data_IF_627029598073
#
_entry.id   IF_627029598073
#
_cell.length_a   1.000
_cell.length_b   1.000
_cell.length_c   1.000
_cell.angle_alpha   90.00
_cell.angle_beta   90.00
_cell.angle_gamma   90.00
#
_symmetry.space_group_name_H-M   'P 1'
#
loop_
_entity.id
_entity.type
_entity.pdbx_description
1 polymer ?
#
# COMPACT_ATOMS: atom_id res chain seq x y z
N UNK A 1 20.77 -20.68 6.13
CA UNK A 1 20.08 -19.81 4.17
C UNK A 1 20.69 -18.84 4.05
N UNK A 2 21.20 -18.36 2.39
CA UNK A 2 21.57 -17.23 1.94
C UNK A 2 20.45 -16.23 1.41
N UNK A 3 20.64 -15.56 1.11
CA UNK A 3 19.13 -15.24 0.16
C UNK A 3 19.06 -14.66 -0.90
N UNK A 4 18.29 -15.35 -1.33
CA UNK A 4 18.11 -15.52 -2.66
C UNK A 4 18.22 -14.47 -3.42
N UNK A 5 18.26 -13.36 -3.18
CA UNK A 5 17.86 -12.04 -3.94
C UNK A 5 19.10 -11.47 -4.63
N UNK A 6 20.30 -11.09 -2.92
CA UNK A 6 21.44 -11.22 -3.59
C UNK A 6 22.76 -12.18 -3.00
N UNK A 7 22.11 -13.63 -2.88
CA UNK A 7 23.00 -14.31 -2.60
C UNK A 7 24.59 -14.59 -1.51
N UNK A 8 24.44 -13.71 -1.07
CA UNK A 8 25.67 -13.00 -0.04
C UNK A 8 25.43 -12.89 1.06
N UNK A 9 24.49 -12.42 1.83
CA UNK A 9 23.54 -12.25 2.93
C UNK A 9 22.78 -13.30 3.29
N UNK A 10 22.61 -13.44 4.68
CA UNK A 10 21.77 -14.56 5.32
C UNK A 10 20.21 -13.86 5.06
N UNK A 11 19.58 -14.76 4.65
CA UNK A 11 18.14 -14.72 4.72
C UNK A 11 17.51 -14.48 6.42
N UNK A 12 17.45 -13.54 6.80
CA UNK A 12 16.59 -13.22 7.82
C UNK A 12 15.55 -13.19 8.20
N UNK A 13 14.41 -12.84 7.05
CA UNK A 13 12.94 -11.94 6.94
C UNK A 13 12.37 -13.39 6.52
N UNK A 14 11.80 -13.48 7.35
CA UNK A 14 10.38 -14.80 6.34
C UNK A 14 8.89 -14.87 6.68
N UNK A 15 7.95 -14.04 6.02
CA UNK A 15 6.30 -14.14 6.40
C UNK A 15 5.55 -15.02 5.91
N UNK A 16 4.73 -15.26 6.29
CA UNK A 16 3.63 -16.53 5.67
C UNK A 16 2.98 -15.79 4.20
N UNK A 17 3.22 -14.92 4.26
CA UNK A 17 2.33 -13.81 2.65
C UNK A 17 3.84 -14.13 1.62
N UNK A 18 4.70 -14.09 1.96
CA UNK A 18 6.17 -14.54 1.20
C UNK A 18 6.24 -15.50 0.92
N UNK A 19 6.77 -15.94 -0.54
CA UNK A 19 7.55 -17.08 -1.08
C UNK A 19 8.84 -17.89 -0.49
N UNK A 20 9.65 -16.70 -0.17
CA UNK A 20 10.85 -16.90 -0.09
C UNK A 20 11.62 -16.12 1.17
N UNK A 21 12.70 -16.82 2.16
CA UNK A 21 13.12 -15.78 2.66
C UNK A 21 13.78 -14.78 2.53
N UNK A 22 13.87 -13.88 2.77
CA UNK A 22 15.29 -12.62 2.16
C UNK A 22 16.47 -11.80 3.41
N UNK A 23 17.23 -11.35 3.19
CA UNK A 23 18.04 -10.43 3.87
C UNK A 23 17.07 -8.87 3.82
N UNK A 24 17.33 -8.27 5.28
CA UNK A 24 16.57 -6.67 5.77
C UNK A 24 16.43 -6.08 4.30
N UNK A 25 17.91 -5.95 3.56
CA UNK A 25 17.69 -5.05 2.39
C UNK A 25 17.23 -5.35 0.89
N UNK A 26 17.09 -6.57 0.36
CA UNK A 26 16.54 -7.44 -0.65
C UNK A 26 15.13 -7.56 0.02
N UNK A 27 14.69 -7.60 0.92
CA UNK A 27 13.24 -7.54 1.55
C UNK A 27 12.77 -5.50 1.41
N UNK A 28 13.71 -4.76 1.97
CA UNK A 28 12.92 -3.66 1.60
C UNK A 28 13.20 -3.60 0.01
N UNK A 29 14.00 -3.33 -1.25
CA UNK A 29 14.25 -3.42 -2.24
C UNK A 29 12.75 -3.90 -2.76
N UNK A 30 12.50 -5.05 -2.63
CA UNK A 30 11.51 -6.31 -3.22
C UNK A 30 10.27 -5.14 -2.56
N UNK A 31 9.96 -4.89 -1.72
CA UNK A 31 8.71 -3.79 -1.03
C UNK A 31 8.64 -2.34 -1.86
N UNK A 32 9.92 -1.78 -2.48
CA UNK A 32 9.76 -0.37 -3.41
C UNK A 32 9.35 -1.21 -4.17
N UNK A 33 10.42 -1.70 -4.86
CA UNK A 33 9.67 -2.18 -6.32
C UNK A 33 8.41 -2.72 -6.48
N UNK A 34 7.39 -3.32 -5.64
CA UNK A 34 6.20 -3.49 -5.64
C UNK A 34 5.37 -2.31 -5.63
N UNK A 35 5.86 -1.53 -4.59
CA UNK A 35 5.18 -0.18 -4.79
C UNK A 35 5.10 0.37 -5.85
N UNK A 36 6.62 0.59 -6.59
CA UNK A 36 6.91 1.46 -7.98
C UNK A 36 6.04 0.35 -9.02
N UNK A 37 5.71 -0.94 -8.72
CA UNK A 37 4.81 -1.77 -9.86
C UNK A 37 3.62 -0.94 -10.02
N UNK A 38 3.03 -1.17 -8.51
CA UNK A 38 1.54 -0.63 -8.19
C UNK A 38 1.58 0.73 -8.73
N UNK A 39 2.27 1.99 -8.63
CA UNK A 39 2.16 3.19 -9.22
C UNK A 39 2.05 3.18 -10.84
N UNK A 40 3.07 2.38 -11.42
CA UNK A 40 2.74 2.33 -12.43
C UNK A 40 1.53 1.60 -13.38
N UNK A 41 0.74 0.52 -12.39
CA UNK A 41 -0.38 -0.01 -12.53
C UNK A 41 -1.91 0.48 -12.85
N UNK A 42 -1.49 1.60 -11.48
CA UNK A 42 -2.60 2.71 -11.31
C UNK A 42 -3.12 3.59 -12.31
N UNK A 43 -1.79 3.42 -13.54
CA UNK A 43 -1.53 4.12 -14.35
C UNK A 43 -2.00 5.90 -14.47
N UNK A 44 -1.55 6.73 -13.26
CA UNK A 44 -1.42 7.82 -13.21
C UNK A 44 -0.46 8.14 -12.50
N UNK A 45 0.95 8.39 -12.77
CA UNK A 45 2.20 9.33 -12.24
C UNK A 45 2.27 9.76 -13.47
N UNK A 46 2.15 11.12 -13.96
CA UNK A 46 2.58 11.85 -15.09
C UNK A 46 4.08 12.73 -14.58
N UNK A 47 4.92 12.87 -15.43
CA UNK A 47 5.75 14.31 -14.88
C UNK A 47 5.21 15.59 -14.40
N UNK A 48 5.45 16.54 -13.31
CA UNK A 48 4.33 17.39 -12.84
C UNK A 48 3.55 17.44 -12.35
N UNK A 49 2.74 16.16 -12.11
CA UNK A 49 2.06 15.65 -11.43
C UNK A 49 2.26 16.77 -9.93
N UNK A 50 1.25 17.06 -9.08
CA UNK A 50 1.25 17.51 -7.58
C UNK A 50 0.86 15.77 -6.51
N UNK A 51 1.50 15.44 -6.03
CA UNK A 51 0.80 14.30 -5.16
C UNK A 51 0.38 15.02 -3.62
N UNK A 52 -0.15 14.73 -2.70
CA UNK A 52 -0.39 15.24 -1.43
C UNK A 52 -0.63 14.12 -0.79
N UNK A 53 0.30 13.63 0.23
CA UNK A 53 0.30 12.53 0.83
C UNK A 53 -0.37 13.10 2.70
N UNK A 54 -1.34 12.96 3.20
CA UNK A 54 -1.24 13.04 4.22
C UNK A 54 -0.29 12.01 4.94
N UNK A 55 0.78 13.02 6.51
CA UNK A 55 1.27 12.22 6.96
C UNK A 55 0.30 12.47 8.65
N UNK A 56 0.18 11.38 9.13
CA UNK A 56 -1.03 10.75 10.34
C UNK A 56 0.20 10.63 11.38
N UNK A 57 1.11 10.53 10.83
CA UNK A 57 2.67 10.08 12.16
C UNK A 57 2.20 7.97 11.55
N UNK A 58 1.59 7.02 10.77
CA UNK A 58 1.04 6.38 10.39
C UNK A 58 2.53 5.39 10.19
N UNK A 59 2.79 3.75 9.86
CA UNK A 59 3.83 3.22 9.12
C UNK A 59 3.62 3.56 7.81
N UNK A 60 2.45 3.19 6.96
CA UNK A 60 2.04 3.41 6.12
C UNK A 60 2.24 4.97 5.40
N UNK A 61 1.95 6.29 5.94
CA UNK A 61 2.42 7.28 5.90
C UNK A 61 3.82 7.43 5.66
N UNK A 62 4.63 6.58 6.80
CA UNK A 62 6.17 6.61 6.57
C UNK A 62 6.93 6.12 5.37
N UNK A 63 6.07 5.18 5.34
CA UNK A 63 6.35 4.20 3.74
C UNK A 63 6.30 4.77 2.49
N UNK A 64 4.91 5.58 2.56
CA UNK A 64 4.85 6.00 1.32
C UNK A 64 5.58 7.21 1.34
N UNK A 65 5.58 8.22 2.26
CA UNK A 65 6.81 9.32 2.33
C UNK A 65 8.33 8.85 1.35
N UNK A 66 8.78 8.33 2.19
CA UNK A 66 10.10 7.15 1.78
C UNK A 66 10.28 6.78 0.46
N UNK A 67 9.36 5.98 -0.06
CA UNK A 67 9.39 5.62 -1.21
C UNK A 67 9.12 6.73 -2.59
N UNK A 68 8.11 7.43 -2.52
CA UNK A 68 7.57 8.91 -3.49
C UNK A 68 8.85 9.69 -3.35
N UNK A 69 9.28 9.72 -2.24
CA UNK A 69 10.65 10.93 -1.98
C UNK A 69 11.94 10.27 -2.85
N UNK A 70 11.89 9.25 -2.84
CA UNK A 70 12.99 8.38 -3.48
C UNK A 70 12.54 8.17 -5.02
N UNK A 71 11.43 8.02 -5.43
CA UNK A 71 11.15 8.48 -6.98
C UNK A 71 11.34 9.54 -7.72
N UNK A 72 11.15 10.67 -6.77
CA UNK A 72 11.33 11.95 -7.18
C UNK A 72 12.63 12.20 -7.67
N UNK A 73 13.65 11.17 -7.37
CA UNK A 73 15.14 11.14 -7.85
C UNK A 73 15.82 11.05 -9.14
N UNK A 74 14.58 9.88 -9.41
CA UNK A 74 14.65 9.07 -10.88
C UNK A 74 13.10 10.08 -12.07
N UNK A 75 11.98 10.27 -11.32
CA UNK A 75 11.04 10.78 -12.18
C UNK A 75 10.64 12.39 -11.41
N UNK A 76 10.99 13.31 -12.01
CA UNK A 76 10.15 14.71 -11.50
C UNK A 76 8.66 14.57 -11.54
N UNK A 77 8.14 14.53 -10.24
CA UNK A 77 6.95 15.35 -9.81
C UNK A 77 6.57 16.18 -8.44
N UNK A 78 5.75 16.97 -8.08
CA UNK A 78 5.81 17.74 -6.75
C UNK A 78 4.66 16.70 -5.71
N UNK A 79 5.60 16.69 -4.66
CA UNK A 79 5.09 15.92 -3.42
C UNK A 79 4.93 16.86 -2.12
N UNK A 80 3.57 17.14 -2.14
CA UNK A 80 3.47 17.86 -0.75
C UNK A 80 2.63 16.80 0.28
N UNK A 81 3.33 17.15 1.65
CA UNK A 81 3.07 16.10 2.73
C UNK A 81 2.34 17.03 3.86
N UNK A 82 1.14 16.62 4.20
CA UNK A 82 0.12 17.39 4.43
C UNK A 82 -0.07 16.76 6.13
N UNK A 83 -0.70 17.69 7.04
CA UNK A 83 -0.98 17.14 8.18
C UNK A 83 -2.57 16.44 7.99
N UNK A 84 -3.33 17.46 7.11
CA UNK A 84 -4.87 17.38 6.95
C UNK A 84 -5.05 17.89 5.51
N UNK A 85 -5.87 17.63 4.70
CA UNK A 85 -6.49 17.74 3.45
C UNK A 85 -7.24 19.02 3.61
N UNK A 86 -6.73 20.11 2.48
CA UNK A 86 -7.45 21.47 2.64
C UNK A 86 -8.29 21.46 1.26
N UNK A 87 -9.29 22.30 0.44
CA UNK A 87 -9.12 22.45 -0.17
C UNK A 87 -8.10 22.79 -1.69
N UNK A 88 -7.27 24.01 -1.07
CA UNK A 88 -6.06 24.49 -0.90
C UNK A 88 -4.72 23.42 -1.79
N UNK A 89 -4.96 22.40 -0.64
CA UNK A 89 -3.95 21.84 -1.03
C UNK A 89 -4.18 20.66 -2.60
N UNK A 90 -5.64 20.39 -2.24
CA UNK A 90 -6.11 19.08 -3.26
C UNK A 90 -6.23 19.60 -4.66
N UNK A 91 -6.38 21.46 -4.68
CA UNK A 91 -6.54 21.76 -5.89
C UNK A 91 -5.81 21.31 -7.54
N UNK A 92 -6.07 20.42 -7.64
CA UNK A 92 -5.14 20.13 -9.56
C UNK A 92 -4.00 18.87 -8.87
N UNK A 93 -4.19 18.49 -7.69
CA UNK A 93 -3.24 17.94 -7.01
C UNK A 93 -4.53 16.56 -6.67
N UNK A 94 -3.03 15.27 -7.09
CA UNK A 94 -3.35 14.06 -6.68
C UNK A 94 -3.33 13.57 -5.27
N UNK A 95 -4.49 12.61 -4.64
CA UNK A 95 -4.35 12.91 -3.08
C UNK A 95 -3.70 10.94 -3.31
N UNK A 96 -2.50 10.71 -2.24
CA UNK A 96 -1.73 9.58 -2.22
C UNK A 96 -3.03 8.92 -0.81
N UNK A 97 -3.82 7.64 -1.46
CA UNK A 97 -3.99 6.74 -0.26
C UNK A 97 -3.03 5.91 0.77
N UNK A 98 -3.34 6.07 1.51
CA UNK A 98 -2.57 4.88 2.79
C UNK A 98 -2.82 3.64 2.81
N UNK A 99 -3.99 3.20 2.31
CA UNK A 99 -4.47 1.87 2.06
C UNK A 99 -3.49 0.71 1.65
N UNK A 100 -3.03 -0.28 2.77
CA UNK A 100 -2.47 -1.27 2.54
C UNK A 100 -3.49 -2.19 2.36
N UNK A 101 -3.08 -3.52 1.83
CA UNK A 101 -3.06 -4.38 1.21
C UNK A 101 -4.79 -5.39 1.87
N UNK A 102 -4.67 -4.84 3.01
CA UNK A 102 -5.75 -5.16 4.04
C UNK A 102 -6.94 -4.38 3.93
N UNK A 103 -6.58 -2.99 3.80
CA UNK A 103 -7.59 -2.08 3.85
C UNK A 103 -8.10 -1.84 2.38
N UNK A 104 -7.49 -2.44 1.46
CA UNK A 104 -8.02 -2.30 0.17
C UNK A 104 -8.68 -3.49 -0.16
N UNK A 105 -8.79 -5.11 0.52
CA UNK A 105 -9.21 -6.16 0.14
C UNK A 105 -10.75 -5.85 0.66
N UNK A 106 -11.01 -5.15 2.24
CA UNK A 106 -11.90 -4.66 2.87
C UNK A 106 -12.36 -3.78 2.52
N UNK A 107 -12.19 -2.76 1.55
CA UNK A 107 -13.06 -1.90 0.81
C UNK A 107 -13.66 -2.68 -0.32
N UNK A 108 -13.16 -3.80 -1.00
CA UNK A 108 -13.38 -3.91 -2.14
C UNK A 108 -14.94 -5.31 -1.83
N UNK A 109 -14.46 -5.42 -0.60
CA UNK A 109 -15.84 -7.02 -0.06
C UNK A 109 -16.54 -6.13 0.24
N UNK A 110 -16.60 -4.93 0.73
CA UNK A 110 -17.28 -4.00 1.60
C UNK A 110 -18.35 -3.01 0.41
N UNK A 111 -17.92 -2.76 -1.21
CA UNK A 111 -18.30 -2.49 -1.98
C UNK A 111 -19.28 -3.36 -2.56
N UNK A 112 -19.16 -5.36 -2.33
CA UNK A 112 -19.75 -6.36 -2.94
C UNK A 112 -21.00 -6.45 -2.48
N UNK A 113 -20.78 -6.48 -0.70
CA UNK A 113 -21.38 -6.47 0.63
C UNK A 113 -22.75 -5.12 0.16
N UNK A 114 -22.81 -4.50 0.06
CA UNK A 114 -23.05 -3.06 0.49
C UNK A 114 -23.21 -2.08 -0.44
N UNK A 115 -24.75 -2.24 -0.75
CA UNK A 115 -24.70 -0.61 -1.93
C UNK A 115 -23.99 0.27 -2.02
N UNK A 116 -23.63 0.76 -3.40
CA UNK A 116 -22.43 1.83 -3.38
C UNK A 116 -22.70 3.01 -2.38
N UNK A 117 -21.77 3.73 -1.49
CA UNK A 117 -22.38 4.62 -1.56
C UNK A 117 -22.40 5.81 -2.17
N UNK A 118 -23.14 6.82 -2.23
CA UNK A 118 -23.41 7.90 -3.68
C UNK A 118 -21.78 8.48 -3.35
N UNK A 119 -20.78 8.30 -4.83
CA UNK A 119 -19.85 8.93 -5.23
C UNK A 119 -19.11 10.15 -4.47
N UNK A 120 -18.44 10.18 -2.89
CA UNK A 120 -17.65 11.51 -2.74
C UNK A 120 -16.72 11.33 -3.52
N UNK A 121 -16.75 12.49 -4.95
CA UNK A 121 -15.57 13.04 -5.45
C UNK A 121 -14.23 12.76 -4.94
N UNK A 122 -13.68 11.54 -4.77
CA UNK A 122 -12.57 11.71 -4.12
C UNK A 122 -11.55 10.62 -5.20
N UNK A 123 -12.10 10.05 -6.13
CA UNK A 123 -11.50 9.11 -7.06
C UNK A 123 -10.15 9.35 -7.79
N UNK A 124 -9.62 10.38 -7.33
CA UNK A 124 -8.62 10.49 -8.00
C UNK A 124 -6.97 10.32 -7.40
N UNK A 125 -7.36 9.23 -6.45
CA UNK A 125 -6.80 8.94 -5.50
C UNK A 125 -5.36 7.76 -5.95
N UNK A 126 -4.64 7.51 -5.25
CA UNK A 126 -3.06 6.57 -5.47
C UNK A 126 -2.92 5.85 -4.22
N UNK A 127 -3.23 4.56 -4.46
CA UNK A 127 -3.10 3.72 -3.10
C UNK A 127 -1.77 2.35 -3.57
N UNK A 128 -0.51 3.57 -3.13
CA UNK A 128 0.49 2.71 -3.24
C UNK A 128 1.10 1.57 -2.36
N UNK A 129 0.49 1.42 -1.72
CA UNK A 129 0.29 0.69 -0.45
C UNK A 129 -0.66 -0.45 -0.47
N UNK A 130 -1.62 -0.32 -1.73
CA UNK A 130 -2.65 -1.62 -1.59
C UNK A 130 -2.00 -3.13 -1.87
N UNK A 131 -0.99 -3.19 -1.98
CA UNK A 131 -0.24 -4.40 -3.05
C UNK A 131 0.60 -4.65 -1.59
N UNK A 132 0.57 -4.47 -0.41
CA UNK A 132 1.55 -4.49 0.43
C UNK A 132 0.97 -4.91 2.07
N UNK A 133 1.20 -5.97 2.40
CA UNK A 133 0.73 -6.47 3.65
C UNK A 133 1.22 -5.31 4.59
N UNK A 134 0.30 -5.28 5.88
CA UNK A 134 0.86 -4.46 7.25
C UNK A 134 2.16 -4.92 7.86
N UNK A 135 2.62 -6.36 7.80
CA UNK A 135 3.32 -6.98 8.79
C UNK A 135 4.77 -6.38 7.82
N UNK A 136 4.87 -6.70 6.43
CA UNK A 136 6.09 -6.21 5.74
C UNK A 136 6.17 -4.48 6.11
N UNK A 137 5.31 -3.79 6.15
CA UNK A 137 5.23 -2.24 5.95
C UNK A 137 5.69 -2.14 7.30
N UNK A 138 5.00 -2.56 8.94
CA UNK A 138 5.85 -2.75 10.09
C UNK A 138 7.42 -3.44 9.90
N UNK A 139 7.73 -4.03 9.00
CA UNK A 139 9.53 -4.75 8.93
C UNK A 139 10.16 -3.63 8.14
N UNK A 140 9.25 -3.07 7.22
CA UNK A 140 9.88 -1.78 6.30
C UNK A 140 10.33 -0.80 7.09
N UNK A 141 9.83 -0.42 7.91
CA UNK A 141 9.67 1.07 8.92
C UNK A 141 10.78 0.31 9.82
N UNK A 142 10.51 -0.53 10.58
CA UNK A 142 11.85 -1.00 11.10
C UNK A 142 13.46 -1.15 10.83
N UNK A 143 13.64 -1.75 9.30
CA UNK A 143 14.82 -2.04 8.69
C UNK A 143 15.65 -0.35 8.15
N UNK A 144 14.32 0.43 7.70
CA UNK A 144 14.96 1.81 7.27
C UNK A 144 14.65 2.55 8.62
N UNK A 145 14.46 2.76 9.70
CA UNK A 145 14.68 3.63 10.48
C UNK A 145 13.75 4.82 10.82
N UNK A 146 12.41 4.60 9.96
CA UNK A 146 11.50 5.63 9.74
C UNK A 146 10.42 6.12 10.96
N UNK A 147 10.60 5.13 12.11
CA UNK A 147 9.72 5.62 12.65
C UNK A 147 8.32 5.59 12.95
N UNK A 148 7.51 6.39 13.66
CA UNK A 148 5.89 6.35 13.55
C UNK A 148 5.34 4.79 14.05
N UNK A 149 3.94 4.98 14.24
CA UNK A 149 2.88 3.93 14.85
C UNK A 149 1.74 3.07 13.39
N UNK A 150 1.61 1.89 14.27
CA UNK A 150 0.88 1.43 13.72
C UNK A 150 -0.47 1.84 13.89
N UNK A 151 -1.68 2.46 12.51
CA UNK A 151 -3.09 3.10 12.90
C UNK A 151 -3.67 1.61 11.80
N UNK A 152 -4.35 0.90 12.74
CA UNK A 152 -5.75 0.37 11.95
C UNK A 152 -6.80 1.20 12.63
N UNK A 153 -7.44 2.10 11.53
CA UNK A 153 -8.79 2.29 11.66
C UNK A 153 -10.11 2.02 10.95
N UNK A 154 -10.74 1.38 10.96
CA UNK A 154 -11.62 0.40 10.84
C UNK A 154 -13.16 0.52 11.35
N UNK A 155 -14.26 0.62 10.83
CA UNK A 155 -15.43 0.57 11.39
C UNK A 155 -15.73 -1.27 11.83
N UNK A 156 -17.04 -1.05 12.63
CA UNK A 156 -17.53 -2.42 12.86
C UNK A 156 -17.49 -3.56 12.34
N UNK A 157 -18.36 -3.11 10.90
CA UNK A 157 -18.36 -3.48 9.82
C UNK A 157 -17.08 -4.43 9.10
N UNK A 158 -15.90 -3.75 8.52
CA UNK A 158 -14.86 -3.42 8.05
C UNK A 158 -14.07 -4.34 9.02
N UNK A 159 -13.83 -4.18 10.16
CA UNK A 159 -13.59 -5.55 11.26
C UNK A 159 -13.89 -6.75 11.04
N UNK A 160 -15.45 -6.91 10.96
CA UNK A 160 -15.96 -8.13 10.45
C UNK A 160 -15.21 -8.84 9.27
N UNK A 161 -15.27 -8.15 8.74
CA UNK A 161 -14.68 -8.60 6.86
C UNK A 161 -13.22 -8.90 7.41
N UNK A 162 -12.35 -7.66 8.02
CA UNK A 162 -10.95 -8.45 8.20
C UNK A 162 -10.90 -9.27 8.63
N UNK A 163 -11.53 -9.48 9.72
CA UNK A 163 -11.84 -11.41 10.45
C UNK A 163 -11.85 -12.11 9.86
N UNK A 164 -13.03 -12.45 9.13
CA UNK A 164 -13.48 -13.36 7.70
C UNK A 164 -12.35 -13.30 6.54
N UNK A 165 -11.66 -12.26 6.07
CA UNK A 165 -10.54 -12.24 5.73
C UNK A 165 -9.27 -12.81 6.11
N UNK A 166 -9.24 -12.90 7.49
CA UNK A 166 -7.96 -13.32 7.93
C UNK A 166 -7.76 -14.63 8.41
N UNK A 167 -9.59 -15.32 8.48
CA UNK A 167 -9.99 -16.76 8.63
C UNK A 167 -9.68 -17.77 7.41
N UNK A 168 -9.93 -16.97 6.17
CA UNK A 168 -9.63 -17.40 5.41
C UNK A 168 -8.37 -17.67 4.62
N UNK A 169 -7.70 -16.41 5.07
CA UNK A 169 -6.06 -16.28 4.77
C UNK A 169 -5.16 -17.26 5.28
N UNK A 170 -5.43 -18.04 6.22
CA UNK A 170 -5.46 -19.18 7.12
C UNK A 170 -5.29 -20.05 6.76
N UNK A 171 -6.73 -20.29 5.74
CA UNK A 171 -6.74 -21.63 4.97
C UNK A 171 -5.99 -21.74 3.72
N UNK A 172 -6.23 -20.58 2.87
CA UNK A 172 -5.81 -20.16 1.27
C UNK A 172 -4.72 -18.93 2.01
N UNK A 173 -3.85 -19.61 1.80
CA UNK A 173 -2.57 -18.09 1.86
C UNK A 173 -2.43 -17.02 0.78
N UNK A 174 -2.26 -16.18 0.51
CA UNK A 174 -2.65 -15.13 -0.16
C UNK A 174 -4.07 -14.83 -1.25
N UNK A 175 -5.14 -15.26 -0.59
CA UNK A 175 -6.73 -14.79 -0.45
C UNK A 175 -6.57 -13.32 -1.15
N UNK A 176 -6.24 -12.50 0.26
CA UNK A 176 -6.70 -11.14 0.21
C UNK A 176 -5.92 -10.80 -1.05
N UNK A 177 -4.97 -10.90 -1.39
CA UNK A 177 -4.17 -10.53 -3.15
C UNK A 177 -5.03 -11.13 -3.75
N UNK A 178 -4.94 -12.30 -3.96
CA UNK A 178 -5.96 -12.76 -5.16
C UNK A 178 -7.27 -12.10 -5.09
N UNK A 179 -8.10 -11.54 -4.13
CA UNK A 179 -8.92 -10.73 -3.78
C UNK A 179 -8.76 -9.25 -4.80
N UNK A 180 -7.85 -8.91 -4.55
CA UNK A 180 -7.36 -7.34 -4.97
C UNK A 180 -7.04 -7.68 -5.93
N UNK A 181 -6.43 -7.95 -6.53
CA UNK A 181 -6.08 -8.34 -8.22
C UNK A 181 -6.75 -8.89 -9.01
N UNK A 182 -7.77 -10.03 -8.69
CA UNK A 182 -8.98 -10.15 -9.55
C UNK A 182 -10.19 -8.96 -9.72
N UNK A 183 -10.42 -8.51 -8.39
CA UNK A 183 -11.47 -7.13 -8.90
C UNK A 183 -10.68 -5.79 -9.70
N UNK A 184 -9.25 -5.48 -9.83
CA UNK A 184 -8.72 -4.82 -10.80
C UNK A 184 -8.69 -5.53 -12.04
N UNK A 185 -8.41 -6.99 -12.52
CA UNK A 185 -8.69 -7.05 -13.34
C UNK A 185 -9.92 -6.88 -13.86
N UNK A 186 -11.41 -7.14 -13.41
CA UNK A 186 -12.36 -6.96 -13.98
C UNK A 186 -12.55 -5.31 -14.56
N UNK A 187 -11.97 -4.30 -13.60
CA UNK A 187 -11.94 -2.91 -13.42
C UNK A 187 -11.50 -2.59 -15.14
N UNK A 188 -10.53 -3.20 -15.98
CA UNK A 188 -9.47 -2.97 -16.59
C UNK A 188 -10.16 -3.69 -18.35
N UNK A 189 -11.14 -4.29 -17.89
CA UNK A 189 -11.94 -4.91 -18.70
C UNK A 189 -13.45 -4.71 -19.12
N UNK A 190 -13.63 -3.39 -18.61
CA UNK A 190 -14.57 -2.46 -18.70
C UNK A 190 -13.68 -1.00 -19.54
#
# INVERSE_FOLDING_TARGET
>A
MLCPGCKKREAKVKLSCMPRALCPECFCRNIERRIRKQLRLDGGLSKHDTLVVVDDGSYEARVAKHVLEGLRKDFPFELKIVKRVTYTNLKGAKLVSLDNLEHTAVKLIKQVILPPEPNTATDTGFAPLSSVHPQEIALFVKFKRLGGEQKIRLDKVEQRILEGLNRLEAKYPQIKFSIVNFFRNLEKSK
#
